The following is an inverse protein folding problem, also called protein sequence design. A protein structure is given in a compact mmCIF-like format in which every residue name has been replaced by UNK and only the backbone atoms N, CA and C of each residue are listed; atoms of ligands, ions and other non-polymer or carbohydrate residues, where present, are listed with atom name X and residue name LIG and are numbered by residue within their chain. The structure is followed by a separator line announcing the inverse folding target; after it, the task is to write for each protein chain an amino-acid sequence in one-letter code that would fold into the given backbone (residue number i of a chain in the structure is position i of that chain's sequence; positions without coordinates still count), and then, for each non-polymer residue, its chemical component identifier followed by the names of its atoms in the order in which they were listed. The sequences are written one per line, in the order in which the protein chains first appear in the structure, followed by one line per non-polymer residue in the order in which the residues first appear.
data_IF_912874353913
#
_entry.id   IF_912874353913
#
_cell.length_a   1.000
_cell.length_b   1.000
_cell.length_c   1.000
_cell.angle_alpha   90.00
_cell.angle_beta   90.00
_cell.angle_gamma   90.00
#
_symmetry.space_group_name_H-M   'P 1'
#
loop_
_entity.id
_entity.type
_entity.pdbx_description
1 polymer ?
#
# COMPACT_ATOMS: atom_id res chain seq x y z
N UNK A 1 5.67 -0.20 -13.30
CA UNK A 1 7.43 0.42 -13.14
C UNK A 1 6.95 1.69 -12.77
N UNK A 2 8.09 2.59 -12.01
CA UNK A 2 7.84 3.74 -11.34
C UNK A 2 8.59 4.59 -12.03
N UNK A 3 8.72 5.41 -12.28
CA UNK A 3 9.31 6.47 -12.84
C UNK A 3 9.19 7.88 -11.92
N UNK A 4 10.30 8.78 -11.85
CA UNK A 4 9.90 10.22 -11.27
C UNK A 4 11.15 11.15 -12.23
N UNK A 5 10.65 11.96 -12.80
CA UNK A 5 11.41 12.82 -13.09
C UNK A 5 11.66 14.07 -12.60
N UNK A 6 13.20 14.46 -12.27
CA UNK A 6 13.70 15.31 -11.80
C UNK A 6 12.69 16.95 -12.01
N UNK A 7 12.43 17.61 -11.80
CA UNK A 7 12.49 19.28 -11.85
C UNK A 7 13.41 20.25 -11.22
N UNK A 8 13.38 21.51 -12.50
CA UNK A 8 13.95 22.84 -11.68
C UNK A 8 14.18 22.75 -10.51
N UNK A 9 14.80 23.38 -9.35
CA UNK A 9 15.15 23.09 -8.03
C UNK A 9 14.60 22.32 -7.02
N UNK A 10 14.40 20.59 -7.58
CA UNK A 10 15.03 19.80 -7.06
C UNK A 10 16.04 19.20 -6.55
N UNK A 11 15.94 18.93 -5.32
CA UNK A 11 17.62 18.52 -4.72
C UNK A 11 17.64 16.41 -4.99
N UNK A 12 18.53 16.14 -5.00
CA UNK A 12 19.13 14.89 -5.08
C UNK A 12 17.98 13.88 -4.59
N UNK A 13 18.01 14.29 -3.39
CA UNK A 13 17.38 13.79 -1.85
C UNK A 13 15.40 13.69 -1.93
N UNK A 14 15.04 15.11 -2.78
CA UNK A 14 13.97 15.32 -2.78
C UNK A 14 13.21 14.24 -3.42
N UNK A 15 14.22 14.25 -5.08
CA UNK A 15 13.95 12.65 -5.81
C UNK A 15 13.74 11.70 -5.09
N UNK A 16 14.92 11.29 -4.33
CA UNK A 16 14.61 9.88 -3.55
C UNK A 16 13.99 9.97 -2.46
N UNK A 17 13.14 10.82 -2.17
CA UNK A 17 11.99 11.01 -1.18
C UNK A 17 10.19 10.66 -1.97
N UNK A 18 10.60 11.22 -3.24
CA UNK A 18 9.55 11.27 -3.99
C UNK A 18 9.23 9.78 -4.59
N UNK A 19 10.81 9.30 -4.87
CA UNK A 19 10.73 8.05 -5.45
C UNK A 19 9.85 6.71 -4.10
N UNK A 20 10.44 6.98 -3.41
CA UNK A 20 10.15 5.69 -2.34
C UNK A 20 8.85 6.03 -1.76
N UNK A 21 8.20 7.23 -1.76
CA UNK A 21 7.02 7.81 -1.58
C UNK A 21 6.05 7.15 -2.63
N UNK A 22 6.10 6.97 -3.55
CA UNK A 22 5.56 6.15 -5.23
C UNK A 22 5.35 4.64 -4.64
N UNK A 23 6.95 4.31 -4.09
CA UNK A 23 7.17 2.97 -4.40
C UNK A 23 6.40 2.55 -2.94
N UNK A 24 6.40 3.15 -2.04
CA UNK A 24 5.55 2.74 -0.69
C UNK A 24 3.85 2.57 -1.35
N UNK A 25 3.57 3.49 -2.32
CA UNK A 25 2.23 4.21 -2.49
C UNK A 25 1.46 2.54 -3.81
N UNK A 26 2.52 2.22 -4.31
CA UNK A 26 1.84 1.07 -5.26
C UNK A 26 2.08 -0.02 -4.72
N UNK A 27 2.35 0.19 -3.37
CA UNK A 27 3.03 -1.51 -2.93
C UNK A 27 3.61 -2.69 -3.26
N UNK A 28 4.86 -2.07 -4.09
CA UNK A 28 5.08 -3.10 -5.08
C UNK A 28 6.03 -3.81 -4.31
N UNK A 29 6.36 -3.33 -3.13
CA UNK A 29 7.29 -4.52 -2.06
C UNK A 29 6.37 -5.23 -1.84
N UNK A 30 5.37 -5.03 -1.37
CA UNK A 30 4.34 -5.62 -0.84
C UNK A 30 4.47 -7.07 -1.69
N UNK A 31 3.72 -6.80 -2.91
CA UNK A 31 4.12 -7.49 -4.37
C UNK A 31 4.67 -8.60 -4.33
N UNK A 32 5.76 -7.89 -4.31
CA UNK A 32 7.34 -9.11 -4.72
C UNK A 32 7.01 -9.88 -3.46
N UNK A 33 6.93 -9.85 -2.09
CA UNK A 33 6.77 -10.42 -1.06
C UNK A 33 5.56 -11.68 -1.26
N UNK A 34 4.55 -11.30 -1.88
CA UNK A 34 3.67 -12.67 -2.19
C UNK A 34 4.04 -13.36 -3.60
N UNK A 35 4.76 -12.73 -4.37
CA UNK A 35 4.99 -14.07 -5.38
C UNK A 35 6.40 -13.97 -5.08
N UNK A 36 7.22 -13.72 -4.12
CA UNK A 36 8.76 -14.69 -3.67
C UNK A 36 8.39 -16.30 -3.60
N UNK A 37 7.09 -16.85 -2.82
CA UNK A 37 6.97 -18.21 -3.28
C UNK A 37 5.32 -18.44 -3.86
N UNK A 38 5.12 -19.83 -4.35
CA UNK A 38 4.31 -19.88 -4.85
C UNK A 38 2.96 -20.26 -3.62
N UNK A 39 2.38 -19.45 -3.67
CA UNK A 39 1.06 -19.63 -2.93
C UNK A 39 -0.30 -20.74 -3.19
N UNK A 40 -0.71 -21.42 -2.36
CA UNK A 40 -1.84 -22.48 -3.18
C UNK A 40 -3.24 -20.93 -3.28
N UNK A 41 -4.13 -21.56 -4.16
CA UNK A 41 -5.38 -20.30 -4.53
C UNK A 41 -6.27 -20.59 -3.17
N UNK A 42 -5.98 -21.51 -2.82
CA UNK A 42 -7.01 -21.38 -1.17
C UNK A 42 -6.71 -20.08 -0.27
N UNK A 43 -5.15 -20.29 0.00
CA UNK A 43 -4.74 -19.54 0.68
C UNK A 43 -4.59 -18.05 0.35
N UNK A 44 -4.40 -17.61 -0.91
CA UNK A 44 -4.63 -16.19 -1.53
C UNK A 44 -5.91 -15.63 -1.26
N UNK A 45 -7.07 -16.42 -1.52
CA UNK A 45 -8.21 -16.64 -1.18
C UNK A 45 -8.66 -15.93 0.02
N UNK A 46 -8.08 -16.64 1.35
CA UNK A 46 -8.48 -16.59 2.92
C UNK A 46 -7.63 -15.12 2.80
N UNK A 47 -6.61 -14.79 2.57
CA UNK A 47 -5.66 -13.39 2.73
C UNK A 47 -6.73 -12.42 2.14
N UNK A 48 -7.11 -12.60 0.90
CA UNK A 48 -7.71 -11.58 0.40
C UNK A 48 -9.02 -11.30 1.16
N UNK A 49 -10.02 -12.34 1.59
CA UNK A 49 -11.08 -11.90 2.69
C UNK A 49 -10.87 -11.18 4.13
N UNK A 50 -9.50 -11.81 4.45
CA UNK A 50 -9.07 -11.38 5.86
C UNK A 50 -8.91 -9.93 5.77
N UNK A 51 -8.31 -9.41 4.31
CA UNK A 51 -7.94 -8.11 4.27
C UNK A 51 -8.83 -7.44 3.76
N UNK A 52 -9.95 -7.35 3.12
CA UNK A 52 -11.64 -6.54 3.05
C UNK A 52 -12.05 -6.66 4.60
N UNK A 53 -12.30 -7.82 5.21
CA UNK A 53 -12.74 -7.81 6.93
C UNK A 53 -12.00 -6.85 7.24
N UNK A 54 -10.36 -6.70 7.54
CA UNK A 54 -9.68 -5.52 8.42
C UNK A 54 -10.09 -4.01 7.95
N UNK A 55 -10.08 -3.62 6.53
CA UNK A 55 -10.63 -2.84 5.85
C UNK A 55 -12.15 -2.00 6.37
N UNK A 56 -12.52 -2.77 6.19
CA UNK A 56 -14.38 -2.50 6.88
C UNK A 56 -14.35 -2.32 8.15
N UNK A 57 -13.48 -2.96 8.85
CA UNK A 57 -13.64 -3.25 10.64
C UNK A 57 -12.99 -1.60 10.75
N UNK A 58 -11.64 -1.30 10.10
CA UNK A 58 -10.94 -0.01 10.39
C UNK A 58 -12.40 1.15 9.81
N UNK A 59 -12.62 1.12 8.91
CA UNK A 59 -14.16 1.88 8.43
C UNK A 59 -15.16 1.72 9.28
N UNK A 60 -15.36 1.02 9.66
CA UNK A 60 -16.56 1.03 10.73
C UNK A 60 -16.03 1.99 11.97
N UNK A 61 -15.05 1.74 12.70
CA UNK A 61 -14.32 2.79 13.72
C UNK A 61 -14.08 4.06 13.45
N UNK A 62 -14.00 4.24 12.31
CA UNK A 62 -13.39 5.74 11.97
C UNK A 62 -15.16 6.60 11.65
N UNK A 63 -16.03 5.68 11.24
CA UNK A 63 -17.01 6.42 11.32
C UNK A 63 -17.81 6.59 12.57
N UNK A 64 -17.78 5.57 13.56
CA UNK A 64 -17.80 5.66 14.53
C UNK A 64 -17.30 6.45 15.25
N UNK A 65 -16.04 7.32 15.21
CA UNK A 65 -15.46 8.21 15.72
C UNK A 65 -15.90 9.72 15.35
N UNK A 66 -16.37 9.57 14.32
CA UNK A 66 -17.18 10.80 13.44
C UNK A 66 -18.08 11.49 14.05
N UNK A 67 -19.14 10.65 14.17
CA UNK A 67 -20.66 10.14 14.29
C UNK A 67 -20.55 11.07 16.08
N UNK A 68 -19.59 10.53 16.68
CA UNK A 68 -19.29 10.86 18.56
C UNK A 68 -18.96 11.99 18.91
N UNK A 69 -18.89 13.30 17.90
CA UNK A 69 -18.84 14.62 17.79
C UNK A 69 -19.98 15.78 17.54
#
# INVERSE_FOLDING_TARGET
MIFVKAGPGDTSDSVIRKFTKKVINEGLLLEFKKKEFYQKPAEVRKEQKKEIERRQKARRRARARTTKI
#
